data_IF_392799823803
#
_entry.id   IF_392799823803
#
_cell.length_a   1.000
_cell.length_b   1.000
_cell.length_c   1.000
_cell.angle_alpha   90.00
_cell.angle_beta   90.00
_cell.angle_gamma   90.00
#
_symmetry.space_group_name_H-M   'P 1'
#
loop_
_entity.id
_entity.type
_entity.pdbx_description
1 polymer ?
#
# COMPACT_ATOMS: atom_id res chain seq x y z
N UNK A 1 -11.33 -8.34 -8.33
CA UNK A 1 -10.34 -8.30 -9.61
C UNK A 1 -9.39 -8.87 -8.33
N UNK A 2 -9.08 -10.40 -8.13
CA UNK A 2 -8.34 -11.07 -7.13
C UNK A 2 -6.80 -10.13 -7.64
N UNK A 3 -6.61 -9.97 -6.12
CA UNK A 3 -5.63 -9.53 -5.56
C UNK A 3 -4.45 -10.00 -6.47
N UNK A 4 -3.39 -9.00 -7.00
CA UNK A 4 -2.30 -9.60 -8.00
C UNK A 4 -1.27 -10.22 -6.37
N UNK A 5 -1.24 -11.19 -6.23
CA UNK A 5 -0.09 -12.43 -5.09
C UNK A 5 0.83 -12.24 -5.64
N UNK A 6 1.25 -12.02 -7.43
CA UNK A 6 2.78 -11.90 -7.87
C UNK A 6 2.66 -10.38 -8.31
N UNK A 7 3.76 -9.32 -8.22
CA UNK A 7 4.28 -8.46 -9.11
C UNK A 7 4.33 -9.10 -10.58
N UNK A 8 3.81 -8.69 -11.47
CA UNK A 8 4.10 -9.52 -12.85
C UNK A 8 5.50 -8.79 -13.55
N UNK A 9 5.93 -7.63 -13.16
CA UNK A 9 7.49 -7.28 -13.94
C UNK A 9 8.40 -7.95 -12.93
N UNK A 10 8.68 -8.51 -11.49
CA UNK A 10 9.90 -8.89 -10.76
C UNK A 10 9.22 -10.22 -9.93
N UNK A 11 8.16 -10.90 -10.08
CA UNK A 11 7.81 -11.85 -10.16
C UNK A 11 7.52 -12.08 -8.46
N UNK A 12 7.75 -10.82 -7.76
CA UNK A 12 8.16 -10.86 -5.94
C UNK A 12 6.15 -10.54 -6.01
N UNK A 13 6.19 -11.59 -4.24
CA UNK A 13 5.42 -11.74 -3.80
C UNK A 13 4.66 -10.39 -3.14
N UNK A 14 3.45 -9.75 -3.66
CA UNK A 14 2.85 -8.76 -2.86
C UNK A 14 2.08 -9.03 -1.62
N UNK A 15 1.51 -9.48 -1.50
CA UNK A 15 -0.14 -10.17 -1.16
C UNK A 15 0.00 -10.64 0.30
N UNK A 16 0.79 -10.91 0.51
CA UNK A 16 1.39 -11.58 2.36
C UNK A 16 1.51 -10.34 3.04
N UNK A 17 2.16 -9.17 2.94
CA UNK A 17 2.07 -8.46 3.44
C UNK A 17 1.03 -6.78 3.45
N UNK A 18 0.55 -7.13 1.92
CA UNK A 18 -0.17 -6.15 1.96
C UNK A 18 -1.67 -5.58 2.59
N UNK A 19 -2.25 -6.11 3.24
CA UNK A 19 -3.18 -6.12 4.29
C UNK A 19 -2.59 -5.18 5.02
N UNK A 20 -1.91 -5.73 5.75
CA UNK A 20 -1.14 -5.07 7.53
C UNK A 20 -0.63 -3.64 6.65
N UNK A 21 -0.19 -3.54 5.34
CA UNK A 21 0.54 -2.32 4.86
C UNK A 21 -0.96 -1.24 4.50
N UNK A 22 -1.91 -1.51 3.97
CA UNK A 22 -2.97 -0.92 3.79
C UNK A 22 -3.55 -0.44 5.32
N UNK A 23 -3.69 -1.37 6.15
CA UNK A 23 -4.25 -1.12 7.40
C UNK A 23 -3.47 -0.04 8.28
N UNK A 24 -2.46 -0.24 8.43
CA UNK A 24 -1.24 1.04 8.83
C UNK A 24 -0.85 2.37 7.92
N UNK A 25 -1.38 2.06 6.53
CA UNK A 25 -1.33 3.48 5.39
C UNK A 25 -2.54 4.24 6.04
N UNK A 26 -4.03 3.75 6.50
CA UNK A 26 -4.75 4.22 6.73
C UNK A 26 -4.88 5.20 8.09
N UNK A 27 -4.09 4.38 9.26
CA UNK A 27 -4.10 4.61 10.59
C UNK A 27 -3.19 6.06 10.33
N UNK A 28 -2.49 6.01 9.29
CA UNK A 28 -0.99 7.19 8.89
C UNK A 28 -2.24 8.64 8.47
N UNK A 29 -3.02 7.97 7.63
CA UNK A 29 -4.01 9.10 7.22
C UNK A 29 -4.72 9.48 8.25
N UNK A 30 -5.52 8.71 8.99
CA UNK A 30 -6.47 9.20 9.44
C UNK A 30 -6.17 10.19 10.67
N UNK A 31 -4.45 9.84 10.90
CA UNK A 31 -3.98 11.02 12.16
C UNK A 31 -4.34 11.82 11.94
N UNK A 32 -5.38 12.78 12.78
CA UNK A 32 -5.31 14.23 13.18
C UNK A 32 -4.04 14.84 13.63
N UNK A 33 -3.10 14.26 14.02
CA UNK A 33 -1.85 15.30 14.60
C UNK A 33 -1.39 15.52 13.64
N UNK A 34 -1.03 14.93 12.69
CA UNK A 34 0.15 14.92 11.33
C UNK A 34 -0.09 15.70 10.46
N UNK A 35 0.47 16.50 10.08
CA UNK A 35 0.46 17.47 8.65
C UNK A 35 1.23 16.57 7.09
N UNK A 36 0.28 17.39 5.85
CA UNK A 36 0.10 15.93 5.38
C UNK A 36 1.50 15.81 4.69
N UNK A 37 2.56 16.59 5.02
CA UNK A 37 4.22 16.41 4.39
C UNK A 37 4.24 15.27 5.18
N UNK A 38 4.31 15.39 6.75
CA UNK A 38 4.64 14.33 7.89
C UNK A 38 4.50 13.06 7.39
N UNK A 39 2.53 12.81 7.01
CA UNK A 39 2.15 11.63 6.04
C UNK A 39 2.61 11.38 5.07
N UNK A 40 2.86 11.75 4.08
CA UNK A 40 3.65 11.57 3.20
C UNK A 40 4.90 10.79 3.26
N UNK A 41 6.13 11.30 4.24
CA UNK A 41 7.19 10.91 4.54
C UNK A 41 6.89 9.69 5.32
N UNK A 42 5.58 9.45 6.03
CA UNK A 42 5.64 8.02 6.81
C UNK A 42 5.26 6.92 6.04
N UNK A 43 4.01 7.50 5.13
CA UNK A 43 3.94 6.78 3.95
C UNK A 43 5.01 5.92 2.91
N UNK A 44 5.85 6.60 2.68
CA UNK A 44 7.01 6.49 2.02
C UNK A 44 7.98 5.37 3.04
N UNK A 45 8.29 5.48 4.31
CA UNK A 45 9.05 4.56 5.10
C UNK A 45 8.03 3.32 5.26
N UNK A 46 6.79 3.50 5.50
CA UNK A 46 6.15 2.13 5.70
C UNK A 46 6.10 1.21 4.61
N UNK A 47 6.40 1.58 3.22
CA UNK A 47 6.97 1.20 1.69
C UNK A 47 8.07 -0.03 2.14
N UNK A 48 9.00 0.66 2.55
CA UNK A 48 10.43 0.10 3.49
C UNK A 48 10.40 -1.17 3.76
N UNK A 49 9.73 -0.41 5.19
CA UNK A 49 9.61 -1.47 6.13
C UNK A 49 8.55 -2.67 5.82
N UNK A 50 7.47 -3.00 5.10
CA UNK A 50 7.16 -3.86 3.77
C UNK A 50 8.26 -4.33 3.23
N UNK A 51 9.18 -4.15 2.61
CA UNK A 51 10.45 -4.48 1.36
C UNK A 51 9.10 -4.57 0.26
N UNK A 52 8.75 -3.10 0.20
CA UNK A 52 8.23 -2.86 -1.32
C UNK A 52 9.49 -1.81 -2.30
N UNK A 53 10.28 -1.93 -1.89
CA UNK A 53 11.43 -1.53 -2.39
C UNK A 53 11.59 -1.26 -4.00
N UNK A 54 11.08 -2.27 -5.18
CA UNK A 54 11.06 -1.99 -6.65
C UNK A 54 10.15 -1.67 -6.60
N UNK A 55 10.42 -0.13 -7.85
CA UNK A 55 9.20 0.53 -8.54
C UNK A 55 8.17 -0.01 -8.52
N UNK A 56 8.53 -1.55 -9.59
CA UNK A 56 7.26 -2.04 -10.40
C UNK A 56 6.59 -2.99 -9.43
N UNK A 57 6.67 -2.50 -8.24
CA UNK A 57 5.55 -3.24 -6.69
C UNK A 57 5.51 -1.97 -6.63
N UNK A 58 5.61 -0.66 -5.84
CA UNK A 58 5.05 0.35 -5.73
C UNK A 58 3.90 0.99 -6.25
N UNK A 59 4.25 0.90 -8.10
CA UNK A 59 3.06 1.53 -8.53
C UNK A 59 2.01 0.39 -8.40
N UNK A 60 2.21 -0.79 -7.97
CA UNK A 60 0.65 -1.86 -8.11
C UNK A 60 0.23 -1.37 -7.01
N UNK A 61 0.78 -1.23 -5.63
CA UNK A 61 0.52 -0.95 -4.51
C UNK A 61 -0.27 0.33 -4.34
N UNK A 62 0.36 1.74 -4.72
CA UNK A 62 -0.02 2.88 -4.87
C UNK A 62 -1.63 3.29 -5.55
N UNK A 63 -1.13 2.87 -6.81
CA UNK A 63 -2.10 2.42 -8.07
C UNK A 63 -3.27 1.63 -7.79
N UNK A 64 -3.57 1.01 -7.05
CA UNK A 64 -4.60 -0.29 -6.73
C UNK A 64 -5.97 0.72 -5.87
N UNK A 65 -6.81 0.59 -6.77
CA UNK A 65 -8.26 0.99 -6.56
C UNK A 65 -9.25 -0.59 -5.48
N UNK A 66 -8.84 -0.31 -4.26
CA UNK A 66 -9.85 -1.26 -3.54
C UNK A 66 -11.29 -1.61 -3.99
N UNK A 67 -11.90 -2.12 -5.07
CA UNK A 67 -13.09 -2.06 -5.56
C UNK A 67 -13.87 -2.42 -5.12
N UNK A 68 -13.20 -3.83 -4.00
CA UNK A 68 -13.83 -4.19 -3.33
C UNK A 68 -14.96 -3.62 -2.13
N UNK A 69 -14.35 -2.26 -1.60
CA UNK A 69 -14.62 -1.71 -0.55
C UNK A 69 -15.52 -1.23 -0.86
N UNK A 70 -15.88 -0.31 -2.37
CA UNK A 70 -16.76 0.12 -3.22
C UNK A 70 -17.75 -0.41 -3.57
N UNK A 71 -17.78 -1.73 -4.14
CA UNK A 71 -19.02 -2.53 -4.53
C UNK A 71 -19.98 -3.14 -3.26
N UNK A 72 -19.24 -3.30 -2.25
CA UNK A 72 -19.78 -3.57 -0.88
C UNK A 72 -20.23 -2.54 -0.05
N UNK A 73 -20.17 -1.53 -0.30
CA UNK A 73 -20.54 -0.43 0.24
C UNK A 73 -22.45 0.02 -0.29
#
# INVERSE_FOLDING_TARGET
MLFYIKCPSCSRFISGNLDKYLAELQTIRDDPQKNKKQKEMEGSKLLEKYDFNEPCCRIRILGQIPYHEIILT
#
